data_IF_613825888016
#
_entry.id   IF_613825888016
#
_cell.length_a   1.000
_cell.length_b   1.000
_cell.length_c   1.000
_cell.angle_alpha   90.00
_cell.angle_beta   90.00
_cell.angle_gamma   90.00
#
_symmetry.space_group_name_H-M   'P 1'
#
loop_
_entity.id
_entity.type
_entity.pdbx_description
1 polymer ?
#
# COMPACT_ATOMS: atom_id res chain seq x y z
N UNK A 1 -18.84 16.62 -12.55
CA UNK A 1 -19.01 16.08 -13.85
C UNK A 1 -18.35 16.39 -14.78
N UNK A 2 -17.18 15.55 -15.16
CA UNK A 2 -16.77 16.24 -16.68
C UNK A 2 -17.63 16.68 -17.52
N UNK A 3 -17.18 17.83 -18.36
CA UNK A 3 -17.90 18.42 -19.70
C UNK A 3 -18.57 17.20 -20.59
N UNK A 4 -18.84 17.42 -21.60
CA UNK A 4 -19.37 16.60 -23.06
C UNK A 4 -17.85 16.46 -24.11
N UNK A 5 -17.22 17.52 -23.88
CA UNK A 5 -16.00 17.32 -24.79
C UNK A 5 -14.83 16.55 -24.05
N UNK A 6 -15.10 16.52 -22.66
CA UNK A 6 -13.86 15.72 -22.03
C UNK A 6 -14.40 14.24 -22.14
N UNK A 7 -15.65 14.17 -21.87
CA UNK A 7 -16.67 12.33 -21.83
C UNK A 7 -16.43 12.00 -23.17
N UNK A 8 -16.52 12.62 -24.57
CA UNK A 8 -16.61 12.22 -25.84
C UNK A 8 -14.95 12.22 -26.37
N UNK A 9 -13.81 12.69 -25.15
CA UNK A 9 -12.53 12.29 -25.92
C UNK A 9 -12.00 13.20 -26.79
N UNK A 10 -12.82 13.97 -27.40
CA UNK A 10 -12.34 15.11 -28.31
C UNK A 10 -11.35 16.14 -27.64
N UNK A 11 -11.08 16.49 -26.31
CA UNK A 11 -10.02 17.07 -26.20
C UNK A 11 -8.57 16.77 -26.36
N UNK A 12 -8.50 16.98 -27.43
CA UNK A 12 -6.88 17.34 -28.29
C UNK A 12 -5.89 17.48 -27.23
N UNK A 13 -5.14 16.98 -27.32
CA UNK A 13 -3.78 17.54 -26.44
C UNK A 13 -4.30 18.28 -24.75
N UNK A 14 -5.79 17.98 -24.49
CA UNK A 14 -6.20 18.01 -22.82
C UNK A 14 -6.26 16.73 -22.21
N UNK A 15 -5.79 16.89 -20.52
CA UNK A 15 -6.16 15.50 -19.69
C UNK A 15 -7.92 15.33 -20.15
N UNK A 16 -8.26 14.47 -20.14
CA UNK A 16 -9.52 13.93 -20.40
C UNK A 16 -10.13 13.14 -19.09
N UNK A 17 -10.81 13.20 -18.25
CA UNK A 17 -11.32 12.83 -17.27
C UNK A 17 -12.72 11.99 -17.24
N UNK A 18 -12.68 11.04 -17.19
CA UNK A 18 -14.36 10.03 -17.12
C UNK A 18 -15.13 10.36 -16.15
N UNK A 19 -16.30 9.55 -15.87
CA UNK A 19 -17.24 9.69 -14.77
C UNK A 19 -16.27 8.16 -13.33
N UNK A 20 -16.19 9.14 -12.87
CA UNK A 20 -15.68 7.61 -11.50
C UNK A 20 -16.41 7.82 -10.83
N UNK A 21 -17.30 6.25 -10.21
CA UNK A 21 -18.47 6.16 -9.27
C UNK A 21 -18.04 4.80 -9.11
N UNK A 22 -18.41 4.80 -7.72
CA UNK A 22 -18.37 3.21 -7.63
C UNK A 22 -18.99 3.15 -5.69
N UNK A 23 -19.59 1.60 -5.25
CA UNK A 23 -19.60 1.59 -4.09
C UNK A 23 -19.26 0.24 -4.03
N UNK A 24 -18.67 0.00 -2.16
CA UNK A 24 -18.27 -1.16 -1.45
C UNK A 24 -18.77 -1.47 -0.19
N UNK A 25 -19.43 -2.48 -0.02
CA UNK A 25 -19.56 -2.77 1.46
C UNK A 25 -18.80 -4.07 2.20
N UNK A 26 -18.83 -3.69 3.42
CA UNK A 26 -17.84 -4.54 4.24
C UNK A 26 -18.83 -5.26 5.01
N UNK A 27 -18.74 -6.02 5.44
CA UNK A 27 -18.98 -6.86 6.84
C UNK A 27 -18.00 -7.88 7.66
N UNK A 28 -17.30 -7.18 8.91
CA UNK A 28 -16.48 -8.20 9.82
C UNK A 28 -17.57 -8.56 10.70
N UNK A 29 -16.46 -10.06 11.47
CA UNK A 29 -16.86 -10.35 12.55
C UNK A 29 -15.68 -10.24 13.52
N UNK A 30 -15.28 -9.86 14.46
CA UNK A 30 -14.27 -10.16 15.46
C UNK A 30 -14.93 -10.75 16.82
N UNK A 31 -13.69 -10.79 17.58
CA UNK A 31 -13.75 -11.34 18.93
C UNK A 31 -12.12 -10.93 19.30
N UNK A 32 -12.70 -10.40 20.95
CA UNK A 32 -11.64 -10.23 21.58
C UNK A 32 -11.48 -10.75 22.82
N UNK A 33 -10.42 -10.71 23.48
CA UNK A 33 -10.21 -11.78 24.90
C UNK A 33 -8.98 -11.27 25.78
N UNK A 34 -8.98 -11.07 26.93
CA UNK A 34 -8.24 -10.56 27.58
C UNK A 34 -8.54 -11.18 28.69
N UNK A 35 -6.78 -12.17 29.30
CA UNK A 35 -6.52 -13.43 30.09
C UNK A 35 -5.68 -13.15 31.39
N UNK A 36 -5.58 -12.47 32.34
CA UNK A 36 -5.31 -12.43 33.29
C UNK A 36 -4.46 -14.02 33.84
N UNK A 37 -3.27 -13.91 33.82
CA UNK A 37 -1.92 -15.68 33.44
C UNK A 37 -1.96 -15.55 34.87
N UNK A 38 -1.10 -14.78 35.28
CA UNK A 38 -0.76 -14.61 36.62
C UNK A 38 -0.74 -13.16 37.35
N UNK A 39 -0.94 -12.95 38.79
CA UNK A 39 -0.91 -11.74 39.77
C UNK A 39 -0.42 -12.21 40.61
N UNK A 40 0.60 -11.34 41.89
CA UNK A 40 1.00 -10.98 43.06
C UNK A 40 2.30 -12.08 43.41
N UNK A 41 3.15 -12.82 41.90
CA UNK A 41 4.26 -13.55 42.40
C UNK A 41 5.51 -12.33 42.31
N UNK A 42 6.45 -12.68 43.04
CA UNK A 42 8.11 -12.26 42.90
C UNK A 42 8.34 -11.60 41.48
N UNK A 43 8.44 -10.18 41.19
CA UNK A 43 8.93 -9.85 40.05
C UNK A 43 7.51 -10.45 38.74
N UNK A 44 6.86 -10.37 38.83
CA UNK A 44 5.43 -10.88 37.85
C UNK A 44 3.95 -9.78 39.00
N UNK A 45 3.87 -8.93 38.95
CA UNK A 45 3.20 -8.54 39.62
C UNK A 45 1.42 -8.68 38.63
N UNK A 46 1.37 -8.38 37.28
CA UNK A 46 0.37 -8.85 36.71
C UNK A 46 1.03 -9.44 35.24
N UNK A 47 0.48 -10.40 34.96
CA UNK A 47 1.23 -11.03 33.38
C UNK A 47 -0.45 -11.19 32.81
N UNK A 48 -0.75 -10.29 31.93
CA UNK A 48 -1.80 -10.68 31.24
C UNK A 48 -1.49 -10.70 29.46
N UNK A 49 -2.37 -11.58 29.40
CA UNK A 49 -1.87 -11.91 27.58
C UNK A 49 -3.97 -11.37 26.99
N UNK A 50 -3.77 -10.93 26.02
CA UNK A 50 -4.68 -10.19 25.05
C UNK A 50 -4.51 -10.54 23.85
N UNK A 51 -5.89 -11.24 23.29
CA UNK A 51 -6.13 -11.83 21.67
C UNK A 51 -7.00 -11.26 20.94
N UNK A 52 -6.85 -10.86 19.81
CA UNK A 52 -7.75 -10.50 18.90
C UNK A 52 -8.02 -11.12 17.65
N UNK A 53 -8.91 -11.03 17.32
CA UNK A 53 -9.16 -11.97 15.25
C UNK A 53 -9.93 -11.08 14.92
N UNK A 54 -9.98 -11.05 13.89
CA UNK A 54 -11.09 -10.55 12.71
C UNK A 54 -11.51 -11.37 11.37
N UNK A 55 -12.51 -11.43 10.92
CA UNK A 55 -12.74 -11.47 9.91
C UNK A 55 -13.23 -10.78 8.57
N UNK A 56 -13.01 -10.25 7.81
CA UNK A 56 -13.57 -9.26 6.97
C UNK A 56 -13.77 -9.59 5.83
N UNK A 57 -15.01 -9.19 5.17
CA UNK A 57 -15.45 -9.76 3.61
C UNK A 57 -16.16 -8.33 3.48
N UNK A 58 -15.40 -8.34 1.92
CA UNK A 58 -15.54 -6.53 1.05
C UNK A 58 -15.81 -6.98 -0.16
N UNK A 59 -16.78 -6.88 -0.77
CA UNK A 59 -17.64 -6.59 -1.73
C UNK A 59 -16.70 -6.91 -3.04
N UNK A 60 -15.91 -5.50 -2.79
CA UNK A 60 -14.90 -5.24 -4.19
C UNK A 60 -13.85 -5.86 -4.12
N UNK A 61 -13.11 -6.55 -3.06
CA UNK A 61 -12.36 -7.64 -2.70
C UNK A 61 -12.12 -8.87 -2.63
N UNK A 62 -13.31 -9.26 -1.79
CA UNK A 62 -13.40 -10.96 -1.11
C UNK A 62 -12.74 -10.48 0.18
N UNK A 63 -12.23 -11.68 0.85
CA UNK A 63 -12.18 -11.83 2.48
C UNK A 63 -10.63 -11.58 2.92
N UNK A 64 -10.55 -10.79 4.35
CA UNK A 64 -9.49 -11.29 4.77
C UNK A 64 -9.63 -11.47 6.51
N UNK A 65 -8.40 -11.93 6.97
CA UNK A 65 -8.11 -12.46 7.99
C UNK A 65 -7.14 -11.55 8.77
N UNK A 66 -7.50 -11.25 10.03
CA UNK A 66 -6.31 -10.38 10.82
C UNK A 66 -6.04 -10.63 12.17
N UNK A 67 -4.93 -11.02 12.95
CA UNK A 67 -5.34 -11.14 14.55
C UNK A 67 -4.26 -10.53 15.11
N UNK A 68 -4.29 -10.13 16.23
CA UNK A 68 -3.21 -9.98 17.07
C UNK A 68 -3.06 -10.48 18.66
N UNK A 69 -1.64 -11.06 18.89
CA UNK A 69 -1.99 -11.41 20.55
C UNK A 69 -0.57 -10.30 20.80
N UNK A 70 -0.92 -10.14 22.71
CA UNK A 70 -0.21 -9.39 23.08
C UNK A 70 0.09 -10.04 24.55
N UNK A 71 1.97 -9.95 25.14
CA UNK A 71 1.11 -9.80 26.23
C UNK A 71 1.96 -8.70 27.31
N UNK A 72 1.43 -7.82 28.02
CA UNK A 72 1.64 -6.99 28.96
C UNK A 72 1.50 -7.52 30.40
N UNK A 73 2.96 -7.58 30.81
CA UNK A 73 3.67 -7.68 31.86
C UNK A 73 4.28 -6.87 32.96
N UNK A 74 3.48 -6.49 34.30
CA UNK A 74 3.97 -6.24 34.94
C UNK A 74 4.85 -6.31 36.00
N UNK A 75 6.16 -6.09 35.58
CA UNK A 75 6.98 -6.48 36.89
C UNK A 75 6.88 -6.36 38.16
N UNK A 76 7.50 -4.74 38.41
CA UNK A 76 7.06 -3.83 39.38
C UNK A 76 5.59 -2.78 39.55
N UNK A 77 5.43 -2.07 40.43
CA UNK A 77 4.35 -0.84 40.21
C UNK A 77 4.87 0.62 39.19
N UNK A 78 6.63 0.40 39.13
CA UNK A 78 7.15 1.44 37.87
C UNK A 78 7.82 0.66 37.11
N UNK A 79 7.62 -0.33 36.42
CA UNK A 79 8.54 -1.26 35.58
C UNK A 79 6.99 -2.11 34.98
N UNK A 80 6.88 -2.05 33.86
CA UNK A 80 6.50 -2.86 32.83
C UNK A 80 6.69 -2.96 31.55
N UNK A 81 7.17 -4.34 30.80
CA UNK A 81 7.07 -4.68 29.60
C UNK A 81 5.88 -5.18 28.90
N UNK A 82 5.78 -4.96 27.47
CA UNK A 82 4.80 -5.22 26.45
C UNK A 82 5.53 -5.98 25.24
N UNK A 83 4.84 -7.07 25.04
CA UNK A 83 5.03 -7.63 23.49
C UNK A 83 4.19 -7.84 22.84
N UNK A 84 4.04 -7.35 21.43
CA UNK A 84 2.55 -8.46 20.84
C UNK A 84 3.37 -8.04 19.25
N UNK A 85 2.39 -9.34 18.59
CA UNK A 85 2.18 -9.76 17.35
C UNK A 85 0.96 -9.61 16.92
N UNK A 86 1.06 -9.09 15.15
CA UNK A 86 0.15 -8.60 14.39
C UNK A 86 -0.08 -8.42 13.18
N UNK A 87 -1.12 -9.21 12.59
CA UNK A 87 -1.28 -8.79 11.23
C UNK A 87 -2.23 -7.59 10.88
N UNK A 88 -2.57 -7.07 9.64
CA UNK A 88 -3.11 -6.09 8.86
C UNK A 88 -3.63 -5.94 7.65
N UNK A 89 -4.79 -5.91 7.34
CA UNK A 89 -4.48 -5.44 5.83
C UNK A 89 -5.25 -4.32 5.56
N UNK A 90 -5.05 -3.50 4.29
CA UNK A 90 -5.61 -2.83 3.98
C UNK A 90 -6.06 -3.29 2.29
N UNK A 91 -7.55 -2.75 2.07
CA UNK A 91 -8.30 -3.11 1.10
C UNK A 91 -7.70 -1.83 0.30
N UNK A 92 -7.71 -1.55 -1.53
CA UNK A 92 -8.02 -0.46 -2.14
C UNK A 92 -9.00 0.35 -1.87
N UNK A 93 -8.78 2.03 -1.80
CA UNK A 93 -9.96 2.79 -1.70
C UNK A 93 -10.71 2.76 -3.16
N UNK A 94 -11.89 3.39 -2.76
CA UNK A 94 -12.84 3.40 -3.83
C UNK A 94 -12.43 4.13 -5.32
N UNK A 95 -11.65 4.87 -5.37
CA UNK A 95 -10.82 5.99 -6.11
C UNK A 95 -9.69 4.91 -6.76
N UNK A 96 -9.03 3.75 -6.14
CA UNK A 96 -7.87 2.63 -6.48
C UNK A 96 -8.75 1.80 -7.57
N UNK A 97 -9.53 1.90 -6.86
CA UNK A 97 -10.88 0.32 -8.06
C UNK A 97 -11.49 1.24 -9.09
N UNK A 98 -12.25 1.83 -8.61
CA UNK A 98 -13.12 2.46 -9.65
C UNK A 98 -12.45 3.72 -10.75
N UNK A 99 -11.45 4.23 -10.33
CA UNK A 99 -11.12 5.47 -11.25
C UNK A 99 -11.24 5.10 -12.60
N UNK A 100 -12.09 5.79 -13.39
CA UNK A 100 -12.62 5.76 -14.92
C UNK A 100 -11.16 6.23 -15.56
N UNK A 101 -10.92 5.64 -17.00
CA UNK A 101 -9.28 6.37 -17.33
C UNK A 101 -9.38 7.57 -17.43
N UNK A 102 -8.48 8.43 -16.91
CA UNK A 102 -7.68 9.43 -17.29
C UNK A 102 -6.69 9.56 -18.16
N UNK A 103 -6.63 10.61 -19.20
CA UNK A 103 -5.66 10.90 -19.91
C UNK A 103 -4.64 12.50 -19.16
N UNK A 104 -3.53 11.99 -19.35
CA UNK A 104 -2.51 13.35 -18.87
C UNK A 104 -1.40 13.09 -20.09
N UNK A 105 -0.68 13.81 -20.36
CA UNK A 105 0.33 14.48 -21.51
C UNK A 105 1.68 14.30 -20.41
N UNK A 106 2.63 13.73 -20.78
CA UNK A 106 3.79 13.74 -20.25
C UNK A 106 5.00 13.85 -21.27
N UNK A 107 6.34 14.04 -21.10
CA UNK A 107 7.42 14.69 -22.15
C UNK A 107 7.82 12.68 -22.08
N UNK A 108 7.75 12.55 -23.65
CA UNK A 108 7.94 11.07 -24.23
C UNK A 108 9.24 10.52 -23.46
N UNK A 109 10.59 11.74 -23.88
CA UNK A 109 11.73 11.04 -22.94
C UNK A 109 11.97 10.82 -22.01
N UNK A 110 10.85 11.14 -21.02
CA UNK A 110 10.90 10.63 -19.57
C UNK A 110 10.31 9.16 -19.88
N UNK A 111 9.61 8.89 -20.54
CA UNK A 111 8.75 7.39 -19.77
C UNK A 111 9.27 6.71 -21.35
N UNK A 112 9.78 6.82 -22.37
CA UNK A 112 10.24 5.85 -23.13
C UNK A 112 11.84 5.81 -23.72
N UNK A 113 12.18 4.25 -22.77
CA UNK A 113 13.46 3.98 -22.85
C UNK A 113 13.91 3.54 -23.85
N UNK A 114 13.69 3.48 -24.62
CA UNK A 114 14.15 3.00 -26.55
C UNK A 114 14.88 4.28 -27.16
N UNK A 115 14.12 5.69 -26.67
CA UNK A 115 15.13 6.67 -27.30
C UNK A 115 15.93 6.83 -27.55
N UNK A 116 16.86 6.73 -28.88
CA UNK A 116 18.03 6.58 -29.45
C UNK A 116 18.72 5.44 -28.80
N UNK A 117 18.28 4.45 -28.19
CA UNK A 117 19.00 3.08 -27.44
C UNK A 117 19.95 3.09 -28.89
N UNK A 118 20.59 3.08 -29.65
CA UNK A 118 21.19 2.34 -30.74
C UNK A 118 22.69 3.30 -29.98
N UNK A 119 22.56 4.82 -29.73
CA UNK A 119 23.78 5.50 -29.51
C UNK A 119 23.84 4.92 -28.23
N UNK A 120 22.79 5.01 -27.07
CA UNK A 120 22.94 4.59 -25.89
C UNK A 120 23.53 3.28 -25.86
N UNK A 121 23.57 2.20 -26.56
CA UNK A 121 24.04 1.30 -26.08
C UNK A 121 25.50 1.00 -26.15
N UNK A 122 25.88 1.53 -27.61
CA UNK A 122 27.03 2.34 -28.23
C UNK A 122 28.26 2.96 -26.91
N UNK A 123 27.44 3.41 -26.48
CA UNK A 123 28.11 4.92 -25.37
C UNK A 123 28.24 3.71 -23.80
N UNK A 124 27.58 2.42 -23.59
CA UNK A 124 27.44 1.98 -22.54
C UNK A 124 26.52 2.13 -21.62
N UNK A 125 25.90 3.26 -21.64
CA UNK A 125 24.87 4.62 -21.06
C UNK A 125 23.40 3.58 -20.41
N UNK A 126 23.30 2.37 -21.20
CA UNK A 126 22.30 1.55 -21.06
C UNK A 126 22.68 -0.01 -21.10
N UNK A 127 22.21 -0.92 -20.13
CA UNK A 127 22.41 -1.97 -20.32
C UNK A 127 21.75 -3.19 -21.19
N UNK A 128 22.38 -4.06 -21.80
CA UNK A 128 22.43 -4.30 -22.90
C UNK A 128 20.80 -5.37 -23.38
N UNK A 129 19.87 -5.77 -21.73
CA UNK A 129 18.69 -6.33 -22.30
C UNK A 129 17.92 -5.30 -22.36
N UNK A 130 18.14 -3.72 -22.16
CA UNK A 130 17.04 -2.73 -22.71
C UNK A 130 17.08 -2.90 -24.27
N UNK A 131 18.59 -2.66 -24.61
CA UNK A 131 18.50 -3.13 -26.11
C UNK A 131 18.05 -3.82 -26.96
N UNK A 132 18.09 -5.07 -26.24
CA UNK A 132 17.43 -6.15 -26.56
C UNK A 132 15.54 -6.22 -27.21
N UNK A 133 15.14 -5.32 -25.76
CA UNK A 133 13.99 -5.22 -25.48
C UNK A 133 13.94 -4.30 -26.38
N UNK A 134 14.32 -3.57 -27.11
CA UNK A 134 13.83 -2.28 -27.61
C UNK A 134 13.96 -3.12 -29.26
N UNK A 135 14.82 -3.51 -29.42
CA UNK A 135 15.03 -3.98 -31.07
C UNK A 135 13.88 -5.36 -31.37
N UNK A 136 13.57 -6.03 -29.89
CA UNK A 136 12.41 -7.19 -30.31
C UNK A 136 10.59 -6.14 -30.38
N UNK A 137 10.93 -5.18 -30.24
CA UNK A 137 9.51 -4.48 -29.77
C UNK A 137 9.59 -4.10 -31.39
N UNK A 138 10.58 -4.16 -32.16
CA UNK A 138 11.03 -3.39 -33.73
C UNK A 138 11.17 -1.92 -33.56
N UNK A 139 11.92 -0.96 -32.41
CA UNK A 139 11.76 -0.08 -32.45
C UNK A 139 13.23 0.19 -33.27
N UNK A 140 13.30 1.08 -33.85
CA UNK A 140 14.32 1.84 -34.97
C UNK A 140 15.75 2.32 -33.72
N UNK A 141 17.13 1.95 -33.73
CA UNK A 141 18.05 2.23 -33.03
C UNK A 141 18.62 3.92 -33.08
N UNK A 142 17.77 4.62 -33.92
CA UNK A 142 17.73 5.81 -33.97
C UNK A 142 16.27 6.75 -33.76
N UNK A 143 15.45 5.90 -32.99
CA UNK A 143 14.48 6.32 -32.41
C UNK A 143 14.78 7.49 -31.65
N UNK A 144 13.94 8.32 -31.93
CA UNK A 144 13.45 9.87 -31.15
C UNK A 144 12.00 10.36 -30.42
N UNK A 145 12.06 11.13 -30.00
CA UNK A 145 11.36 11.24 -28.95
C UNK A 145 10.85 12.40 -29.45
N UNK A 146 8.88 12.41 -30.17
CA UNK A 146 7.61 13.32 -30.42
C UNK A 146 8.19 14.59 -29.06
N UNK A 147 7.35 15.56 -29.23
CA UNK A 147 7.15 15.94 -28.28
C UNK A 147 6.67 15.96 -26.93
N UNK A 148 4.98 14.76 -26.81
CA UNK A 148 4.82 14.50 -25.62
C UNK A 148 4.34 12.80 -25.87
N UNK A 149 3.87 12.03 -24.73
CA UNK A 149 3.40 10.81 -24.79
C UNK A 149 1.97 11.37 -23.99
N UNK A 150 1.12 10.13 -24.25
CA UNK A 150 -0.45 10.08 -23.61
C UNK A 150 -0.11 9.38 -22.65
N UNK A 151 -0.84 9.28 -21.65
CA UNK A 151 -0.50 8.31 -19.97
C UNK A 151 -2.14 8.34 -19.48
N UNK A 152 -2.33 6.90 -19.98
CA UNK A 152 -3.70 7.06 -19.08
C UNK A 152 -3.87 6.20 -17.94
N UNK A 153 -4.25 6.62 -17.09
CA UNK A 153 -4.59 6.11 -15.13
C UNK A 153 -5.90 5.57 -15.06
N UNK A 154 -6.14 4.62 -15.04
CA UNK A 154 -7.52 3.98 -14.44
C UNK A 154 -7.53 2.87 -13.30
N UNK A 155 -8.62 2.83 -13.04
CA UNK A 155 -9.15 2.16 -11.72
C UNK A 155 -8.28 0.72 -12.21
N UNK A 156 -7.95 -0.11 -10.94
CA UNK A 156 -7.52 -1.37 -10.76
C UNK A 156 -8.55 -2.45 -10.76
N UNK A 157 -10.13 -2.42 -10.15
CA UNK A 157 -11.06 -3.27 -10.28
C UNK A 157 -10.17 -4.57 -10.82
N UNK A 158 -10.46 -5.89 -9.89
CA UNK A 158 -10.03 -7.18 -10.16
C UNK A 158 -8.48 -7.16 -10.39
N UNK A 159 -7.73 -6.20 -10.14
CA UNK A 159 -6.30 -6.87 -10.55
C UNK A 159 -5.38 -5.72 -9.47
N UNK A 160 -6.23 -5.29 -8.50
CA UNK A 160 -5.39 -4.70 -7.14
C UNK A 160 -5.45 -5.99 -6.17
N UNK A 161 -4.61 -6.01 -5.39
CA UNK A 161 -4.46 -6.67 -4.06
C UNK A 161 -4.76 -6.16 -2.88
N UNK A 162 -4.88 -6.86 -1.71
CA UNK A 162 -5.05 -5.69 -0.74
C UNK A 162 -3.26 -5.70 -0.26
N UNK A 163 -3.22 -4.88 0.06
CA UNK A 163 -1.72 -4.16 1.50
C UNK A 163 -1.90 -5.47 2.35
N UNK A 164 -1.04 -6.26 2.79
CA UNK A 164 -0.72 -6.93 4.07
C UNK A 164 -0.05 -6.81 4.87
N UNK A 165 0.10 -6.73 6.14
CA UNK A 165 1.58 -6.51 6.89
C UNK A 165 1.46 -7.07 8.14
N UNK A 166 2.43 -7.74 8.89
CA UNK A 166 2.99 -8.17 9.81
C UNK A 166 3.87 -7.54 10.66
N UNK A 167 3.40 -7.12 12.15
CA UNK A 167 3.90 -6.29 12.93
C UNK A 167 4.30 -7.07 14.03
N UNK A 168 5.51 -6.68 14.96
CA UNK A 168 6.21 -7.35 15.77
C UNK A 168 6.82 -6.10 16.86
N UNK A 169 6.37 -6.33 18.00
CA UNK A 169 6.74 -4.82 18.58
C UNK A 169 7.18 -5.43 20.02
N UNK A 170 7.75 -4.18 20.70
CA UNK A 170 8.33 -4.51 22.10
C UNK A 170 8.57 -3.62 23.09
N UNK A 171 7.49 -3.03 23.83
CA UNK A 171 8.01 -2.25 24.70
C UNK A 171 8.65 -1.90 26.07
N UNK A 172 8.82 -1.48 26.49
CA UNK A 172 9.59 -0.88 28.14
C UNK A 172 9.02 0.11 28.42
N UNK A 173 8.37 0.25 29.47
CA UNK A 173 7.80 1.22 30.29
C UNK A 173 8.19 1.40 31.76
N UNK A 174 8.94 2.47 31.93
CA UNK A 174 9.57 2.72 33.38
C UNK A 174 9.36 4.20 34.06
N UNK A 175 7.94 4.00 35.13
CA UNK A 175 7.45 5.08 35.42
C UNK A 175 8.01 5.23 37.39
N UNK A 176 9.98 5.92 37.09
CA UNK A 176 10.03 6.11 38.75
C UNK A 176 9.16 7.11 39.37
N UNK A 177 9.65 6.85 40.30
CA UNK A 177 8.69 7.63 42.41
C UNK A 177 9.51 9.18 41.87
N UNK A 178 10.51 9.42 41.33
CA UNK A 178 11.33 10.08 41.35
C UNK A 178 11.12 11.54 40.32
N UNK A 179 10.30 10.73 39.45
CA UNK A 179 10.27 11.48 38.04
C UNK A 179 9.14 10.88 37.54
N UNK A 180 7.68 12.36 36.47
CA UNK A 180 6.91 11.99 36.14
C UNK A 180 7.26 12.04 34.79
N UNK A 181 8.11 11.08 34.10
CA UNK A 181 8.76 10.80 32.68
C UNK A 181 8.09 9.89 31.76
N UNK A 182 7.36 10.13 30.84
CA UNK A 182 6.97 9.38 29.94
C UNK A 182 7.86 9.78 28.52
N UNK A 183 8.60 8.67 28.05
CA UNK A 183 9.00 8.72 26.68
C UNK A 183 8.18 8.49 25.73
#
# INVERSE_FOLDING_TARGET
>A
TPGEITRSGNAALMSTAGITEGDDSTTAVFAEIDVPLIEDLPMIKSLTMNASARYTDVDSYGSGDTYKIGLNWELTDTLRMRVGHGTSFRTPALFELFLDNQTSSISQRSVDPCIGWGDKIAEGSIPQRLADNCAAAGVDPDHYAAISATVITGGGFGVLEAETSEANTIGLVWRPEFADLSI
#
